data_IF_730395962030
#
_entry.id   IF_730395962030
#
_cell.length_a   1.000
_cell.length_b   1.000
_cell.length_c   1.000
_cell.angle_alpha   90.00
_cell.angle_beta   90.00
_cell.angle_gamma   90.00
#
_symmetry.space_group_name_H-M   'P 1'
#
loop_
_entity.id
_entity.type
_entity.pdbx_description
1 polymer ?
#
# COMPACT_ATOMS: atom_id res chain seq x y z
N UNK A 1 -32.66 -1.87 -0.45
CA UNK A 1 -34.51 -1.17 -0.67
C UNK A 1 -34.49 -0.17 -1.41
N UNK A 2 -34.96 -0.52 -3.05
CA UNK A 2 -35.33 0.18 -3.69
C UNK A 2 -36.21 1.56 -3.53
N UNK A 3 -36.43 2.68 -3.24
CA UNK A 3 -37.86 3.68 -3.72
C UNK A 3 -37.33 3.96 -5.40
N UNK A 4 -39.01 4.33 -5.85
CA UNK A 4 -38.97 4.59 -7.00
C UNK A 4 -38.95 5.83 -7.94
N UNK A 5 -38.16 5.72 -8.88
CA UNK A 5 -37.89 7.20 -9.85
C UNK A 5 -38.37 8.58 -9.32
N UNK A 6 -37.57 9.49 -8.90
CA UNK A 6 -37.77 11.12 -8.93
C UNK A 6 -37.18 11.40 -10.38
N UNK A 7 -37.79 11.62 -11.59
CA UNK A 7 -37.24 12.68 -12.55
C UNK A 7 -36.95 14.02 -12.14
N UNK A 8 -35.46 14.04 -11.37
CA UNK A 8 -35.00 15.21 -11.32
C UNK A 8 -33.28 14.95 -12.08
N UNK A 9 -32.93 15.85 -12.86
CA UNK A 9 -31.55 16.08 -13.58
C UNK A 9 -30.90 16.30 -11.98
N UNK A 10 -30.32 15.49 -11.47
CA UNK A 10 -28.86 15.57 -10.81
C UNK A 10 -28.10 16.38 -11.23
N UNK A 11 -28.65 17.96 -10.98
CA UNK A 11 -27.21 19.35 -10.91
C UNK A 11 -25.91 18.49 -10.17
N UNK A 12 -25.13 17.53 -10.97
CA UNK A 12 -24.00 17.42 -11.08
C UNK A 12 -22.97 17.55 -11.67
N UNK A 13 -21.91 18.17 -11.13
CA UNK A 13 -20.84 19.09 -12.00
C UNK A 13 -20.05 17.55 -12.69
N UNK A 14 -20.19 16.74 -13.34
CA UNK A 14 -19.99 15.53 -13.74
C UNK A 14 -20.08 15.60 -15.24
N UNK A 15 -19.25 15.15 -16.14
CA UNK A 15 -19.54 15.32 -17.54
C UNK A 15 -20.40 13.84 -17.52
N UNK A 16 -20.65 13.64 -19.00
CA UNK A 16 -21.55 12.61 -19.35
C UNK A 16 -20.79 11.02 -19.56
N UNK A 17 -19.65 11.38 -19.26
CA UNK A 17 -18.31 10.58 -19.88
C UNK A 17 -18.00 9.91 -18.37
N UNK A 18 -18.00 10.47 -17.38
CA UNK A 18 -17.69 10.41 -15.81
C UNK A 18 -18.74 9.80 -15.06
N UNK A 19 -20.26 10.11 -15.84
CA UNK A 19 -21.26 9.44 -15.63
C UNK A 19 -21.69 8.21 -16.34
N UNK A 20 -21.09 7.86 -17.36
CA UNK A 20 -20.81 6.75 -17.86
C UNK A 20 -20.17 5.92 -17.32
N UNK A 21 -18.82 5.72 -16.88
CA UNK A 21 -17.69 5.50 -16.18
C UNK A 21 -18.18 4.96 -14.52
N UNK A 22 -18.94 5.74 -13.40
CA UNK A 22 -19.50 5.88 -12.21
C UNK A 22 -20.95 5.01 -13.01
N UNK A 23 -21.43 5.03 -13.48
CA UNK A 23 -22.91 4.43 -13.97
C UNK A 23 -22.68 2.91 -14.59
N UNK A 24 -20.95 2.03 -14.67
CA UNK A 24 -20.91 1.15 -15.24
C UNK A 24 -20.63 0.31 -13.80
N UNK A 25 -19.93 0.93 -12.90
CA UNK A 25 -19.58 0.75 -11.31
C UNK A 25 -20.65 0.54 -10.57
N UNK A 26 -21.43 1.16 -10.44
CA UNK A 26 -23.33 1.14 -10.53
C UNK A 26 -24.07 0.34 -10.36
N UNK A 27 -23.89 0.44 -12.42
CA UNK A 27 -24.34 -1.36 -12.76
C UNK A 27 -24.11 -2.74 -11.98
N UNK A 28 -22.63 -2.61 -11.79
CA UNK A 28 -22.00 -3.60 -11.09
C UNK A 28 -22.53 -3.88 -9.85
N UNK A 29 -22.79 -2.45 -9.09
CA UNK A 29 -23.22 -2.69 -7.40
C UNK A 29 -24.56 -3.11 -7.31
N UNK A 30 -25.71 -2.27 -8.49
CA UNK A 30 -26.78 -2.54 -8.54
C UNK A 30 -27.12 -4.30 -8.91
N UNK A 31 -26.54 -4.85 -10.05
CA UNK A 31 -26.70 -6.17 -10.29
C UNK A 31 -25.62 -7.09 -9.70
N UNK A 32 -25.66 -7.60 -8.72
CA UNK A 32 -24.39 -7.89 -7.95
C UNK A 32 -24.00 -9.58 -8.73
N UNK A 33 -26.08 -9.99 -8.19
CA UNK A 33 -26.22 -11.53 -9.08
C UNK A 33 -25.81 -12.10 -10.04
N UNK A 34 -26.21 -10.99 -11.10
CA UNK A 34 -26.14 -11.09 -12.69
C UNK A 34 -24.81 -11.14 -13.28
N UNK A 35 -24.18 -10.12 -12.50
CA UNK A 35 -22.63 -10.30 -12.68
C UNK A 35 -21.53 -10.99 -11.80
N UNK A 36 -22.12 -12.03 -10.82
CA UNK A 36 -21.15 -12.26 -9.88
C UNK A 36 -20.09 -11.68 -8.57
N UNK A 37 -20.43 -10.29 -8.96
CA UNK A 37 -19.49 -9.61 -8.34
C UNK A 37 -19.12 -9.48 -6.59
N UNK A 38 -18.02 -10.09 -6.25
CA UNK A 38 -17.08 -10.37 -5.21
C UNK A 38 -16.70 -8.88 -4.72
N UNK A 39 -16.89 -8.27 -3.42
CA UNK A 39 -15.88 -7.54 -3.04
C UNK A 39 -14.52 -8.64 -2.31
N UNK A 40 -13.36 -7.68 -2.92
CA UNK A 40 -12.41 -7.94 -1.77
C UNK A 40 -11.64 -7.21 -1.35
N UNK A 41 -11.13 -7.17 0.01
CA UNK A 41 -10.55 -5.92 0.31
C UNK A 41 -8.60 -5.44 -0.34
N UNK A 42 -8.21 -6.39 -0.56
CA UNK A 42 -6.95 -5.96 -1.73
C UNK A 42 -6.74 -7.34 -2.68
N UNK A 43 -7.50 -6.67 -3.89
CA UNK A 43 -7.85 -7.53 -5.24
C UNK A 43 -6.24 -8.20 -5.66
N UNK A 44 -5.16 -7.00 -5.18
CA UNK A 44 -3.90 -7.23 -5.98
C UNK A 44 -2.99 -8.67 -5.23
N UNK A 45 -3.90 -8.72 -3.45
CA UNK A 45 -3.26 -9.82 -3.09
C UNK A 45 -4.33 -10.99 -2.73
N UNK A 46 -3.68 -11.94 -3.36
CA UNK A 46 -4.52 -13.44 -3.23
C UNK A 46 -4.58 -14.18 -1.42
N UNK A 47 -3.81 -14.12 -1.14
CA UNK A 47 -4.08 -14.72 0.07
C UNK A 47 -3.67 -13.49 1.86
N UNK A 48 -4.25 -12.06 0.86
CA UNK A 48 -4.59 -11.11 1.88
C UNK A 48 -5.68 -11.51 3.21
N UNK A 49 -5.71 -11.69 4.50
CA UNK A 49 -6.86 -11.26 5.18
C UNK A 49 -7.01 -10.10 6.27
N UNK A 50 -7.95 -9.54 6.53
CA UNK A 50 -8.71 -8.96 7.70
C UNK A 50 -7.97 -8.96 9.00
N UNK A 51 -7.20 -7.93 9.58
CA UNK A 51 -6.88 -8.75 11.15
C UNK A 51 -7.48 -7.75 12.06
N UNK A 52 -7.98 -8.16 13.00
CA UNK A 52 -8.21 -6.86 14.17
C UNK A 52 -7.21 -6.52 14.79
N UNK A 53 -7.40 -5.40 14.98
CA UNK A 53 -6.19 -4.85 15.78
C UNK A 53 -6.34 -4.73 17.47
N UNK A 54 -6.16 -5.87 18.21
CA UNK A 54 -6.32 -6.11 19.66
C UNK A 54 -5.97 -5.11 20.66
N UNK A 55 -4.78 -4.83 20.61
CA UNK A 55 -3.60 -3.78 21.63
C UNK A 55 -2.84 -3.31 20.68
N UNK A 56 -2.32 -2.12 21.21
CA UNK A 56 -0.80 -1.33 21.04
C UNK A 56 -0.68 -0.67 21.74
N UNK A 57 1.02 -0.75 21.99
CA UNK A 57 1.31 -0.02 23.01
C UNK A 57 2.85 0.97 23.04
N UNK A 58 3.02 1.88 23.00
CA UNK A 58 4.36 2.58 23.02
C UNK A 58 5.26 1.49 24.01
N UNK A 59 6.74 1.00 23.96
CA UNK A 59 7.56 0.52 24.70
C UNK A 59 8.77 1.21 24.91
N UNK A 60 8.80 2.34 24.34
CA UNK A 60 9.86 3.37 24.31
C UNK A 60 9.58 4.39 25.34
N UNK A 61 9.83 5.20 26.07
CA UNK A 61 9.65 6.18 26.50
C UNK A 61 10.17 7.27 24.81
N UNK A 62 8.98 8.34 25.35
CA UNK A 62 9.10 9.78 24.68
C UNK A 62 11.22 10.67 24.13
N UNK A 63 11.37 10.43 25.29
CA UNK A 63 12.85 10.80 25.18
C UNK A 63 14.40 9.62 24.48
N UNK A 64 13.63 8.62 24.26
CA UNK A 64 14.38 7.68 23.91
C UNK A 64 14.59 7.92 22.01
N UNK A 65 15.35 7.66 21.80
CA UNK A 65 16.00 8.03 20.18
C UNK A 65 15.01 7.22 18.80
N UNK A 66 14.10 6.29 19.14
CA UNK A 66 14.10 5.34 18.11
C UNK A 66 12.49 5.06 18.72
N UNK A 67 11.45 5.25 18.03
CA UNK A 67 9.65 4.60 18.40
C UNK A 67 9.87 3.37 18.15
N UNK A 68 9.73 2.70 19.31
CA UNK A 68 9.18 1.05 19.17
C UNK A 68 8.17 1.03 20.11
N UNK A 69 7.15 0.05 19.61
CA UNK A 69 6.14 0.10 20.00
C UNK A 69 5.31 -1.80 20.00
N UNK A 70 4.60 -1.72 20.39
CA UNK A 70 4.28 -3.18 20.29
C UNK A 70 2.48 -3.33 19.57
N UNK A 71 2.43 -3.61 18.81
CA UNK A 71 1.22 -4.27 18.33
C UNK A 71 0.37 -5.48 18.56
N UNK A 72 -0.43 -5.61 18.44
CA UNK A 72 -1.60 -6.90 18.26
C UNK A 72 -2.79 -7.46 17.34
N UNK A 73 -2.60 -8.31 16.44
CA UNK A 73 -3.52 -8.53 15.77
C UNK A 73 -4.26 -9.89 16.17
N UNK A 74 -5.37 -10.12 15.64
CA UNK A 74 -6.43 -11.58 16.15
C UNK A 74 -6.61 -11.81 15.02
N UNK A 75 -6.49 -13.12 14.97
CA UNK A 75 -6.20 -14.13 13.98
C UNK A 75 -7.35 -15.09 14.20
N UNK A 76 -8.43 -15.53 15.27
CA UNK A 76 -9.37 -16.41 15.10
C UNK A 76 -10.06 -16.48 14.23
N UNK A 77 -10.63 -17.73 13.75
CA UNK A 77 -11.38 -17.78 12.63
C UNK A 77 -10.65 -17.48 11.00
N UNK A 78 -9.82 -16.75 11.15
CA UNK A 78 -9.34 -16.30 9.48
C UNK A 78 -8.55 -17.59 9.24
N UNK A 79 -8.50 -17.64 7.67
CA UNK A 79 -7.53 -19.12 7.07
C UNK A 79 -5.83 -18.44 7.57
N UNK A 80 -5.35 -17.87 8.33
CA UNK A 80 -4.23 -17.68 8.98
C UNK A 80 -3.95 -18.28 10.42
N UNK A 81 -5.31 -18.72 10.95
CA UNK A 81 -5.32 -19.17 12.53
C UNK A 81 -4.48 -20.38 12.53
N UNK A 82 -4.68 -21.30 12.20
CA UNK A 82 -3.60 -22.48 11.85
C UNK A 82 -1.94 -22.15 11.74
N UNK A 83 -1.99 -21.60 10.79
CA UNK A 83 -0.46 -21.30 10.26
C UNK A 83 0.28 -20.23 11.33
N UNK A 84 -0.32 -19.47 11.97
CA UNK A 84 0.55 -18.85 13.11
C UNK A 84 0.14 -19.17 14.38
N UNK A 85 -0.67 -19.96 14.91
CA UNK A 85 -0.71 -20.01 15.61
C UNK A 85 -0.12 -21.35 16.18
N UNK A 86 1.26 -20.92 16.40
CA UNK A 86 2.11 -22.40 16.80
C UNK A 86 3.54 -21.76 16.72
N UNK A 87 4.03 -20.37 17.31
CA UNK A 87 4.55 -19.43 16.50
C UNK A 87 6.04 -20.54 16.61
N UNK A 88 6.59 -21.25 15.84
CA UNK A 88 7.61 -22.00 15.50
C UNK A 88 8.77 -20.81 14.80
N UNK A 89 8.98 -19.84 14.79
CA UNK A 89 9.32 -18.58 14.18
C UNK A 89 9.10 -18.24 12.84
N UNK A 90 7.33 -18.64 12.90
CA UNK A 90 7.03 -17.55 11.45
C UNK A 90 6.94 -15.95 11.32
N UNK A 91 6.50 -15.56 10.26
CA UNK A 91 6.45 -13.99 10.58
C UNK A 91 5.37 -13.46 9.55
N UNK A 92 4.64 -12.50 9.92
CA UNK A 92 3.65 -12.15 9.63
C UNK A 92 3.76 -11.00 8.79
N UNK A 93 3.55 -11.26 7.44
CA UNK A 93 3.52 -10.25 6.27
C UNK A 93 2.41 -9.37 6.65
N UNK A 94 2.79 -8.09 6.60
CA UNK A 94 1.60 -6.80 6.82
C UNK A 94 1.19 -5.85 5.22
N UNK A 95 0.68 -5.41 5.24
CA UNK A 95 0.45 -4.73 3.84
C UNK A 95 -0.11 -3.31 4.42
N UNK A 96 0.69 -2.34 4.34
CA UNK A 96 0.46 -1.07 4.24
C UNK A 96 -0.46 -0.10 3.40
N UNK A 97 -0.92 1.01 4.23
CA UNK A 97 -1.30 1.94 3.15
C UNK A 97 -0.95 3.34 3.21
N UNK A 98 -0.94 4.29 1.93
CA UNK A 98 -0.26 5.58 2.02
C UNK A 98 -1.08 6.01 2.85
N UNK A 99 -0.81 7.05 3.62
CA UNK A 99 -1.56 8.44 4.47
C UNK A 99 -2.30 9.31 3.26
N UNK A 100 -3.87 9.14 3.28
CA UNK A 100 -5.04 9.49 2.96
C UNK A 100 -4.89 11.46 2.72
N UNK A 101 -4.02 11.40 3.25
CA UNK A 101 -3.99 13.55 3.02
C UNK A 101 -2.82 13.70 2.11
N UNK A 102 -1.86 12.78 2.40
CA UNK A 102 -0.80 12.91 0.74
C UNK A 102 -1.09 12.73 0.07
N UNK A 103 -2.00 11.48 -0.34
CA UNK A 103 -2.61 11.55 -1.70
C UNK A 103 -3.73 12.30 -2.04
N UNK A 104 -4.44 12.58 -1.09
CA UNK A 104 -5.70 13.87 -1.53
C UNK A 104 -4.45 15.42 -1.65
N UNK A 105 -3.65 15.43 -1.64
CA UNK A 105 -2.68 16.82 -1.87
C UNK A 105 -1.90 16.19 -3.45
N UNK A 106 -1.83 14.89 -3.27
CA UNK A 106 -1.54 14.91 -5.04
C UNK A 106 -1.99 14.66 -5.52
N UNK A 107 -3.50 14.16 -5.79
CA UNK A 107 -4.66 14.35 -6.82
C UNK A 107 -4.78 15.42 -7.07
N UNK A 108 -4.94 16.27 -6.10
CA UNK A 108 -4.93 17.82 -6.18
C UNK A 108 -4.14 18.56 -7.17
N UNK A 109 -2.30 17.71 -7.01
CA UNK A 109 -1.67 18.86 -7.17
C UNK A 109 -1.81 18.13 -9.15
N UNK A 110 -1.99 17.09 -9.23
CA UNK A 110 -1.86 16.12 -10.57
C UNK A 110 -3.58 16.90 -11.31
N UNK A 111 -4.33 17.30 -10.74
CA UNK A 111 -6.09 17.42 -11.40
C UNK A 111 -6.48 15.88 -11.87
N UNK A 112 -6.55 14.96 -10.89
CA UNK A 112 -6.82 13.92 -10.63
C UNK A 112 -8.21 13.78 -9.92
N UNK A 113 -9.02 13.06 -10.86
CA UNK A 113 -10.42 12.71 -9.90
C UNK A 113 -10.78 12.02 -9.04
N UNK A 114 -10.78 11.61 -8.12
CA UNK A 114 -10.53 10.77 -6.70
C UNK A 114 -11.69 9.59 -7.29
N UNK A 115 -12.71 9.85 -7.69
CA UNK A 115 -13.31 9.18 -7.69
C UNK A 115 -13.38 8.44 -8.86
N UNK A 116 -12.88 8.82 -10.25
CA UNK A 116 -12.62 8.32 -11.29
C UNK A 116 -12.59 6.48 -11.32
N UNK A 117 -13.35 5.78 -12.30
CA UNK A 117 -13.22 4.39 -12.08
C UNK A 117 -11.83 3.97 -13.08
N UNK A 118 -11.00 2.66 -12.49
CA UNK A 118 -10.31 2.41 -13.33
C UNK A 118 -9.88 0.72 -13.17
N UNK A 119 -9.63 0.26 -14.22
CA UNK A 119 -9.22 -0.94 -14.03
C UNK A 119 -8.10 -1.09 -13.47
N UNK A 120 -7.71 -2.57 -12.76
CA UNK A 120 -6.68 -3.00 -11.84
C UNK A 120 -5.80 -4.38 -12.47
N UNK A 121 -6.75 -5.16 -13.91
CA UNK A 121 -6.44 -6.64 -13.66
C UNK A 121 -5.16 -6.66 -14.05
N UNK A 122 -4.24 -5.42 -14.45
CA UNK A 122 -2.62 -5.74 -15.09
C UNK A 122 -2.15 -5.71 -13.43
N UNK A 123 -2.66 -5.56 -12.39
CA UNK A 123 -1.80 -5.81 -10.93
C UNK A 123 -2.33 -6.98 -10.30
N UNK A 124 -3.72 -7.48 -10.20
CA UNK A 124 -4.43 -8.59 -10.07
C UNK A 124 -4.06 -9.46 -10.32
N UNK A 125 -4.18 -10.89 -9.12
CA UNK A 125 -3.59 -12.00 -9.27
C UNK A 125 -4.62 -12.33 -10.58
N UNK A 126 -3.78 -13.53 -11.61
CA UNK A 126 -4.76 -14.40 -12.67
C UNK A 126 -6.21 -14.74 -11.66
N UNK A 127 -6.95 -13.91 -12.80
CA UNK A 127 -8.14 -14.51 -12.11
C UNK A 127 -8.74 -15.77 -12.87
N UNK A 128 -9.67 -16.51 -12.24
CA UNK A 128 -10.42 -17.36 -13.39
C UNK A 128 -11.01 -16.57 -15.06
N UNK A 129 -10.87 -17.15 -15.80
CA UNK A 129 -11.26 -15.79 -17.44
C UNK A 129 -12.17 -15.37 -17.28
N UNK A 130 -11.79 -14.03 -17.61
CA UNK A 130 -13.10 -12.89 -17.58
C UNK A 130 -13.60 -11.91 -16.48
N UNK A 131 -12.53 -12.42 -15.33
CA UNK A 131 -13.09 -10.92 -14.40
C UNK A 131 -12.47 -9.99 -14.65
N UNK A 132 -12.93 -8.83 -14.06
CA UNK A 132 -12.84 -7.23 -14.36
C UNK A 132 -12.51 -6.90 -13.05
N UNK A 133 -11.43 -6.52 -12.41
CA UNK A 133 -11.07 -5.43 -10.94
C UNK A 133 -11.05 -4.37 -11.13
N UNK A 134 -12.42 -3.52 -10.43
CA UNK A 134 -12.38 -2.11 -11.25
C UNK A 134 -11.83 -1.35 -9.75
N UNK A 135 -11.57 -0.54 -9.47
CA UNK A 135 -11.38 0.43 -8.24
C UNK A 135 -11.52 1.90 -8.47
N UNK A 136 -11.72 2.87 -7.26
CA UNK A 136 -11.19 4.10 -7.65
C UNK A 136 -10.14 4.83 -7.73
N UNK A 137 -9.83 5.84 -8.40
CA UNK A 137 -8.57 6.30 -8.09
C UNK A 137 -7.95 6.59 -6.58
N UNK A 138 -8.55 6.85 -6.00
CA UNK A 138 -8.51 7.35 -4.56
C UNK A 138 -7.93 6.07 -3.86
N UNK A 139 -8.50 4.88 -3.73
CA UNK A 139 -8.35 3.80 -3.37
C UNK A 139 -7.16 2.83 -4.07
N UNK A 140 -6.81 3.29 -5.29
CA UNK A 140 -5.99 2.64 -5.88
C UNK A 140 -4.31 3.56 -5.28
N UNK A 141 -4.53 4.52 -5.45
CA UNK A 141 -3.42 5.42 -5.14
C UNK A 141 -2.82 5.23 -3.29
N UNK A 142 -4.15 5.15 -2.21
CA UNK A 142 -3.80 4.87 -0.93
C UNK A 142 -3.48 3.66 -0.65
N UNK A 143 -3.74 2.37 -1.33
CA UNK A 143 -3.90 1.09 -0.88
C UNK A 143 -2.51 0.39 -1.77
N UNK A 144 -3.07 0.48 -3.31
CA UNK A 144 -2.20 -0.17 -4.22
C UNK A 144 -0.85 -0.21 -4.30
N UNK A 145 -0.57 1.36 -4.89
CA UNK A 145 0.63 1.82 -5.54
C UNK A 145 1.10 2.58 -4.51
N UNK A 146 3.09 2.30 -4.58
CA UNK A 146 3.94 2.90 -4.11
C UNK A 146 4.25 4.42 -4.51
N UNK A 147 3.01 5.03 -4.06
CA UNK A 147 3.77 6.17 -4.66
C UNK A 147 4.38 7.48 -4.38
N UNK A 148 4.98 7.22 -3.27
CA UNK A 148 5.88 7.76 -2.13
C UNK A 148 7.11 6.93 -2.12
N UNK A 149 7.14 5.84 -2.51
CA UNK A 149 8.47 5.07 -2.70
C UNK A 149 9.80 5.58 -3.41
N UNK A 150 10.62 4.71 -3.67
CA UNK A 150 11.67 5.56 -4.09
C UNK A 150 11.67 5.30 -6.07
N UNK A 151 11.86 6.34 -7.02
CA UNK A 151 11.70 6.13 -8.25
C UNK A 151 12.82 5.42 -8.96
N UNK A 152 12.75 4.62 -10.01
CA UNK A 152 13.94 4.23 -10.60
C UNK A 152 14.06 4.99 -11.75
N UNK A 153 15.23 4.84 -12.42
CA UNK A 153 15.58 5.55 -13.98
C UNK A 153 14.44 4.30 -15.02
N UNK A 154 13.96 3.72 -14.83
CA UNK A 154 12.84 2.70 -15.64
C UNK A 154 11.81 3.87 -15.83
N UNK A 155 11.18 3.87 -14.38
CA UNK A 155 10.49 4.96 -14.91
C UNK A 155 10.20 6.31 -14.98
N UNK A 156 11.32 7.06 -15.15
CA UNK A 156 11.34 8.01 -15.88
C UNK A 156 11.30 7.88 -17.48
N UNK A 157 11.87 6.64 -17.84
CA UNK A 157 11.85 5.97 -19.08
C UNK A 157 10.43 5.60 -19.80
N UNK A 158 9.47 5.40 -18.65
CA UNK A 158 7.75 5.66 -18.86
C UNK A 158 6.98 6.78 -18.73
N UNK A 159 7.65 7.59 -18.14
CA UNK A 159 7.71 8.64 -17.57
C UNK A 159 7.61 10.29 -18.95
N UNK A 160 8.44 10.39 -19.59
CA UNK A 160 9.00 11.28 -19.95
C UNK A 160 7.64 11.13 -21.26
N UNK A 161 7.48 10.20 -22.10
CA UNK A 161 6.15 10.56 -23.05
C UNK A 161 4.97 11.00 -22.97
N UNK A 162 4.60 11.64 -21.43
CA UNK A 162 3.78 11.85 -21.04
C UNK A 162 3.33 13.60 -20.68
N UNK A 163 5.28 13.84 -21.00
CA UNK A 163 5.46 15.39 -20.68
C UNK A 163 5.14 16.21 -22.27
N UNK A 164 4.31 17.07 -21.88
CA UNK A 164 3.95 17.93 -22.90
C UNK A 164 4.86 19.20 -23.54
N UNK A 165 5.38 19.64 -22.66
CA UNK A 165 6.68 20.49 -22.92
C UNK A 165 7.79 19.90 -23.38
N UNK A 166 8.77 20.51 -24.24
CA UNK A 166 9.78 19.74 -24.89
C UNK A 166 10.81 20.10 -23.90
N UNK A 167 11.00 21.18 -22.99
CA UNK A 167 12.10 20.93 -21.94
C UNK A 167 12.20 20.34 -21.13
N UNK A 168 10.69 19.91 -20.74
CA UNK A 168 10.48 19.19 -18.91
C UNK A 168 10.70 17.69 -20.15
N UNK A 169 10.52 16.93 -21.30
CA UNK A 169 11.06 16.11 -21.96
C UNK A 169 12.20 16.02 -22.44
N UNK A 170 13.21 16.91 -21.89
CA UNK A 170 14.58 16.71 -22.52
C UNK A 170 15.09 16.09 -21.20
N UNK A 171 14.45 17.36 -19.98
CA UNK A 171 15.12 17.12 -18.77
C UNK A 171 15.00 15.65 -18.09
N UNK A 172 13.54 15.10 -18.38
CA UNK A 172 13.13 13.99 -17.74
C UNK A 172 14.32 12.67 -18.61
N UNK A 173 14.21 12.63 -19.75
CA UNK A 173 15.03 12.02 -20.65
C UNK A 173 16.53 12.16 -20.10
N UNK A 174 17.15 13.53 -20.32
CA UNK A 174 18.30 12.94 -19.44
C UNK A 174 18.81 12.69 -17.79
N UNK A 175 17.82 12.94 -17.23
CA UNK A 175 18.34 12.11 -15.89
C UNK A 175 18.05 10.47 -16.17
N UNK A 176 18.00 9.77 -17.02
CA UNK A 176 18.17 8.20 -17.58
C UNK A 176 19.17 7.90 -18.51
N UNK A 177 20.49 9.23 -18.29
CA UNK A 177 21.62 8.87 -18.97
C UNK A 177 22.09 8.63 -17.79
N UNK A 178 23.49 7.89 -18.42
CA UNK A 178 24.78 7.84 -17.43
C UNK A 178 24.94 8.98 -17.54
N UNK A 179 25.72 9.66 -18.22
CA UNK A 179 26.18 11.24 -17.85
C UNK A 179 25.80 11.96 -16.65
N UNK A 180 23.79 11.46 -16.49
CA UNK A 180 23.40 12.06 -15.27
C UNK A 180 22.88 11.46 -13.92
N UNK A 181 23.95 10.36 -14.34
CA UNK A 181 23.85 9.27 -13.13
C UNK A 181 23.98 10.04 -11.58
N UNK A 182 25.31 11.05 -11.33
CA UNK A 182 25.22 11.73 -10.02
C UNK A 182 24.18 12.40 -9.43
N UNK A 183 23.52 13.21 -10.80
CA UNK A 183 22.55 13.84 -10.29
C UNK A 183 20.99 12.76 -9.97
N UNK A 184 21.02 11.82 -10.22
CA UNK A 184 19.72 11.11 -10.21
C UNK A 184 20.54 10.49 -8.74
N UNK A 185 21.42 10.08 -8.53
CA UNK A 185 22.14 9.53 -6.95
C UNK A 185 21.52 10.65 -6.10
N UNK A 186 21.89 11.95 -6.36
CA UNK A 186 21.44 13.30 -5.48
C UNK A 186 20.21 13.47 -5.21
N UNK A 187 19.15 12.96 -6.01
CA UNK A 187 17.69 13.20 -6.21
C UNK A 187 17.11 11.80 -5.62
N UNK A 188 17.71 10.76 -5.24
CA UNK A 188 17.95 9.75 -4.52
C UNK A 188 17.91 9.97 -3.02
N UNK A 189 19.59 10.65 -3.19
CA UNK A 189 19.76 11.09 -1.07
C UNK A 189 18.50 12.11 -0.60
N UNK A 190 17.77 12.87 -1.63
CA UNK A 190 17.53 14.01 -1.06
C UNK A 190 15.84 13.00 -1.10
N UNK A 191 15.46 11.90 -0.82
CA UNK A 191 14.54 10.80 -0.95
C UNK A 191 13.73 10.90 -1.97
N UNK A 192 13.24 11.89 -3.19
CA UNK A 192 12.30 12.00 -3.44
C UNK A 192 11.67 10.84 -4.25
N UNK A 193 10.60 11.21 -4.42
CA UNK A 193 9.24 9.76 -4.74
C UNK A 193 9.27 9.95 -5.66
N UNK A 194 8.09 9.16 -6.62
CA UNK A 194 7.14 8.76 -7.64
C UNK A 194 6.63 10.14 -7.59
N UNK A 195 5.48 10.64 -6.72
CA UNK A 195 4.54 11.41 -6.43
C UNK A 195 5.70 12.82 -6.67
N UNK A 196 6.70 13.37 -5.97
CA UNK A 196 8.06 14.60 -6.23
C UNK A 196 8.00 14.42 -7.67
N UNK A 197 8.42 13.58 -8.45
CA UNK A 197 9.15 13.56 -9.73
C UNK A 197 7.65 13.97 -10.55
N UNK A 198 6.71 13.49 -10.45
CA UNK A 198 5.50 14.01 -11.03
C UNK A 198 4.65 15.01 -10.75
N UNK A 199 4.64 15.67 -9.69
CA UNK A 199 4.54 16.85 -9.40
C UNK A 199 5.44 18.16 -9.34
N UNK A 200 6.97 17.90 -10.32
CA UNK A 200 7.72 18.84 -10.60
C UNK A 200 7.53 19.16 -11.88
N UNK A 201 7.40 17.85 -12.65
CA UNK A 201 7.09 18.33 -14.22
C UNK A 201 5.46 18.86 -14.41
N UNK A 202 5.49 19.95 -14.69
CA UNK A 202 3.97 20.41 -15.04
C UNK A 202 3.06 20.42 -16.26
N UNK A 203 3.95 19.76 -16.56
CA UNK A 203 3.38 19.37 -18.20
C UNK A 203 2.87 18.20 -18.84
N UNK A 204 3.20 17.28 -16.96
CA UNK A 204 3.08 15.72 -17.49
C UNK A 204 1.26 15.96 -17.71
N UNK A 205 0.41 15.16 -18.49
CA UNK A 205 -1.02 14.36 -18.73
C UNK A 205 -0.58 12.71 -18.61
N UNK A 206 -0.73 12.15 -17.54
CA UNK A 206 -0.69 10.90 -17.38
C UNK A 206 -2.21 10.56 -17.63
N UNK A 207 -3.15 9.12 -18.42
CA UNK A 207 -3.79 9.43 -17.98
C UNK A 207 -3.44 8.35 -16.81
N UNK A 208 -5.31 8.09 -16.41
CA UNK A 208 -5.26 7.74 -14.92
C UNK A 208 -5.22 6.21 -15.37
N UNK A 209 -5.35 5.21 -16.15
CA UNK A 209 -5.13 3.66 -16.51
C UNK A 209 -3.86 3.39 -16.36
N UNK A 210 -2.98 4.41 -16.59
CA UNK A 210 -1.16 4.64 -17.08
C UNK A 210 -0.40 4.28 -15.41
N UNK A 211 -1.34 4.52 -14.50
CA UNK A 211 -0.56 4.65 -13.29
C UNK A 211 -0.34 3.57 -13.06
N UNK A 212 -0.89 2.30 -12.93
CA UNK A 212 -0.58 1.09 -12.73
C UNK A 212 0.80 0.66 -13.59
N UNK A 213 1.13 0.72 -14.40
CA UNK A 213 2.58 0.56 -15.67
C UNK A 213 3.92 1.82 -15.01
N UNK A 214 3.45 2.42 -14.49
CA UNK A 214 4.21 3.67 -14.08
C UNK A 214 5.11 3.43 -12.64
N UNK A 215 3.99 3.04 -11.56
CA UNK A 215 4.18 3.17 -10.11
C UNK A 215 3.88 1.66 -9.80
N UNK A 216 5.36 0.90 -9.42
CA UNK A 216 4.70 -0.46 -8.34
C UNK A 216 3.78 -0.50 -7.25
N UNK A 217 3.46 -2.20 -6.97
CA UNK A 217 2.48 -1.72 -5.42
C UNK A 217 3.73 -2.24 -4.39
N UNK A 218 2.64 -1.25 -3.46
CA UNK A 218 2.80 -1.81 -2.55
C UNK A 218 3.01 -3.08 -2.02
N UNK A 219 4.25 -3.50 -1.87
CA UNK A 219 4.95 -4.91 -1.26
C UNK A 219 5.28 -5.12 0.33
N UNK A 220 4.36 -6.02 0.48
CA UNK A 220 3.98 -6.28 2.38
C UNK A 220 5.46 -6.51 3.19
N UNK A 221 5.69 -6.07 4.27
CA UNK A 221 6.57 -5.98 4.91
C UNK A 221 6.47 -7.00 6.08
N UNK A 222 7.54 -7.73 6.19
CA UNK A 222 7.46 -9.09 6.90
C UNK A 222 7.98 -8.70 8.23
N UNK A 223 7.24 -8.76 9.13
CA UNK A 223 7.55 -8.69 10.75
C UNK A 223 7.82 -10.35 11.67
N UNK A 224 8.64 -10.53 12.57
CA UNK A 224 8.74 -11.49 13.03
C UNK A 224 7.59 -11.51 13.97
N UNK A 225 7.35 -12.61 14.09
CA UNK A 225 5.95 -12.75 15.67
C UNK A 225 6.86 -12.79 17.01
N UNK A 226 6.37 -12.41 18.03
CA UNK A 226 6.83 -12.01 18.96
C UNK A 226 6.09 -12.23 19.98
N UNK A 227 5.24 -13.08 19.53
CA UNK A 227 4.13 -14.34 20.99
C UNK A 227 4.26 -15.40 20.30
N UNK A 228 4.10 -16.76 21.72
CA UNK A 228 3.76 -18.11 21.50
C UNK A 228 2.12 -18.44 21.62
N UNK A 229 1.95 -19.81 21.05
CA UNK A 229 0.32 -19.51 21.04
C UNK A 229 -0.05 -20.64 22.06
N UNK A 230 1.26 -20.93 22.88
CA UNK A 230 0.74 -20.84 24.18
C UNK A 230 0.13 -20.27 25.04
N UNK A 231 0.97 -19.18 25.47
CA UNK A 231 0.46 -18.07 26.27
C UNK A 231 -0.25 -16.73 25.34
N UNK A 232 -0.47 -16.84 23.89
CA UNK A 232 -1.51 -15.95 23.75
C UNK A 232 -2.05 -17.14 22.23
N UNK A 233 -2.57 -17.89 22.29
CA UNK A 233 -3.38 -18.34 21.61
C UNK A 233 -4.41 -17.75 20.25
N UNK A 234 -4.21 -17.68 19.77
CA UNK A 234 -5.03 -16.82 18.51
C UNK A 234 -4.93 -15.47 18.74
N UNK A 235 -3.54 -15.16 18.77
CA UNK A 235 -3.34 -13.60 18.70
C UNK A 235 -1.85 -13.73 18.35
N UNK A 236 -1.89 -12.69 17.48
CA UNK A 236 0.00 -12.53 16.69
C UNK A 236 0.53 -11.03 17.31
N UNK A 237 1.41 -10.77 18.12
CA UNK A 237 1.70 -10.14 19.00
C UNK A 237 3.30 -9.78 17.50
N UNK A 238 3.60 -8.19 17.22
CA UNK A 238 4.39 -7.67 16.30
C UNK A 238 5.37 -6.49 17.26
N UNK A 239 6.72 -6.98 17.63
CA UNK A 239 7.45 -5.92 18.00
C UNK A 239 8.28 -4.49 16.66
N UNK A 240 7.67 -3.65 16.82
CA UNK A 240 7.75 -2.44 15.48
C UNK A 240 8.54 -1.60 15.96
N UNK A 241 9.69 -1.40 15.26
CA UNK A 241 10.56 -0.32 15.03
C UNK A 241 10.09 0.85 13.87
N UNK A 242 9.95 2.06 14.67
CA UNK A 242 9.31 3.30 13.57
C UNK A 242 10.64 3.42 12.78
N UNK A 243 10.58 2.87 11.23
CA UNK A 243 11.82 3.50 10.92
C UNK A 243 11.97 4.65 10.11
N UNK A 244 13.25 5.36 10.39
CA UNK A 244 13.19 6.95 9.99
C UNK A 244 14.80 7.09 9.28
N UNK A 245 14.90 8.08 8.83
CA UNK A 245 16.01 8.45 7.75
C UNK A 245 15.76 9.98 7.48
N UNK A 246 16.88 10.79 7.55
CA UNK A 246 17.61 11.69 7.25
C UNK A 246 17.41 11.92 5.78
N UNK A 247 17.08 12.90 5.28
CA UNK A 247 17.11 12.98 3.83
C UNK A 247 18.12 14.07 3.46
N UNK A 248 19.21 14.08 2.87
CA UNK A 248 19.78 15.19 2.48
C UNK A 248 19.22 16.46 1.76
N UNK A 249 19.60 17.59 3.08
CA UNK A 249 18.69 18.92 2.34
C UNK A 249 17.53 18.83 3.06
N UNK A 250 17.02 18.26 3.09
CA UNK A 250 15.41 18.29 3.45
C UNK A 250 14.81 17.60 5.25
N UNK A 251 13.82 16.88 5.03
CA UNK A 251 12.95 16.69 6.33
C UNK A 251 13.49 15.15 7.00
N UNK A 252 13.43 14.54 8.00
CA UNK A 252 13.28 13.15 8.85
C UNK A 252 12.05 12.53 7.72
N UNK A 253 12.44 11.38 7.02
CA UNK A 253 11.58 10.47 6.54
C UNK A 253 11.15 9.30 7.21
N UNK A 254 10.08 8.78 6.53
CA UNK A 254 9.85 7.93 7.51
C UNK A 254 9.17 6.24 6.63
N UNK A 255 9.66 5.25 7.35
CA UNK A 255 9.42 3.67 6.42
C UNK A 255 7.68 3.65 6.34
N UNK A 256 6.97 3.68 5.24
CA UNK A 256 5.61 3.58 5.06
C UNK A 256 4.82 2.55 6.26
N UNK A 257 5.56 1.24 6.05
CA UNK A 257 4.49 -0.05 7.03
C UNK A 257 4.76 0.28 8.07
N UNK A 258 6.25 1.27 8.79
CA UNK A 258 6.16 1.05 10.21
C UNK A 258 5.67 2.57 10.68
N UNK A 259 5.62 2.98 9.67
CA UNK A 259 4.32 4.54 10.06
C UNK A 259 3.35 4.03 10.09
N UNK A 260 2.56 3.34 8.99
CA UNK A 260 1.06 2.82 9.45
C UNK A 260 1.37 2.13 10.44
N UNK A 261 1.50 1.30 10.94
CA UNK A 261 1.66 0.90 12.02
C UNK A 261 1.71 1.96 13.04
N UNK A 262 2.58 2.92 13.63
CA UNK A 262 2.40 3.62 14.58
C UNK A 262 0.94 4.52 14.38
N UNK A 263 -0.18 4.36 13.32
CA UNK A 263 -1.80 5.31 13.19
C UNK A 263 -2.35 3.99 13.75
N UNK A 264 -2.18 3.07 13.20
CA UNK A 264 -3.37 1.94 13.78
C UNK A 264 -3.65 1.65 15.54
N UNK A 265 -5.24 1.62 15.41
CA UNK A 265 -5.34 1.47 16.70
C UNK A 265 -6.54 0.05 16.87
N UNK A 266 -6.01 -0.45 18.38
CA UNK A 266 -7.08 -1.45 18.70
C UNK A 266 -8.86 -0.77 18.43
N UNK A 267 -9.30 -1.65 17.76
CA UNK A 267 -10.70 -1.55 16.60
C UNK A 267 -10.17 -1.40 15.43
N UNK A 268 -9.32 -1.17 15.01
CA UNK A 268 -9.16 -1.27 13.49
C UNK A 268 -8.30 -2.44 12.68
N UNK A 269 -8.27 -2.15 11.25
CA UNK A 269 -8.41 -3.50 10.64
C UNK A 269 -6.79 -3.33 9.68
N UNK A 270 -5.95 -4.55 10.10
CA UNK A 270 -4.82 -4.10 8.73
C UNK A 270 -5.46 -5.55 8.34
N UNK A 271 -4.39 -5.18 7.01
CA UNK A 271 -4.38 -6.51 5.90
C UNK A 271 -3.02 -7.08 6.30
N UNK A 272 -3.19 -8.49 6.47
CA UNK A 272 -1.45 -9.50 6.48
C UNK A 272 -1.89 -10.83 6.02
N UNK A 273 -0.92 -11.42 5.61
CA UNK A 273 -0.23 -13.09 5.27
C UNK A 273 0.30 -13.80 6.23
N UNK A 274 0.27 -15.17 6.85
CA UNK A 274 1.67 -15.77 6.78
C UNK A 274 2.22 -16.10 6.18
N UNK A 275 3.83 -15.77 6.56
CA UNK A 275 4.84 -16.04 5.58
C UNK A 275 5.92 -16.88 6.79
N UNK A 276 6.65 -18.05 5.78
CA UNK A 276 6.99 -18.95 6.83
C UNK A 276 8.66 -17.86 6.95
N UNK A 277 9.17 -18.26 8.10
CA UNK A 277 10.68 -17.90 8.29
C UNK A 277 11.54 -18.92 9.05
N UNK A 278 12.84 -18.63 8.86
CA UNK A 278 13.80 -19.21 8.95
C UNK A 278 13.80 -19.66 9.72
N UNK A 279 13.64 -19.04 11.11
CA UNK A 279 13.39 -19.42 12.07
C UNK A 279 12.84 -20.87 13.19
N UNK A 280 13.45 -21.92 13.43
CA UNK A 280 12.67 -23.14 14.18
C UNK A 280 13.20 -23.09 15.57
N UNK A 281 12.26 -23.50 16.65
CA UNK A 281 12.89 -24.02 17.90
C UNK A 281 13.18 -25.43 17.56
N UNK A 282 14.47 -25.98 18.10
CA UNK A 282 14.20 -27.43 17.94
C UNK A 282 13.08 -28.15 18.67
N UNK A 283 13.16 -29.40 17.99
CA UNK A 283 11.74 -30.23 18.59
C UNK A 283 11.99 -30.87 20.05
N UNK A 284 13.41 -30.84 20.21
CA UNK A 284 13.79 -31.83 21.27
C UNK A 284 13.93 -30.57 22.60
N UNK A 285 12.92 -30.65 23.27
CA UNK A 285 12.81 -29.72 24.23
C UNK A 285 13.64 -29.42 25.18
N UNK A 286 15.08 -30.45 25.23
CA UNK A 286 16.12 -30.25 26.22
C UNK A 286 17.46 -29.84 25.60
N UNK A 287 16.92 -29.76 23.99
CA UNK A 287 18.04 -28.49 23.23
C UNK A 287 18.30 -27.41 23.63
N UNK A 288 19.61 -26.87 23.89
CA UNK A 288 20.33 -25.69 24.61
C UNK A 288 20.15 -24.50 23.22
N UNK A 289 19.28 -23.73 23.87
CA UNK A 289 19.32 -22.76 22.51
C UNK A 289 19.57 -21.53 23.16
N UNK A 290 20.75 -20.57 22.22
CA UNK A 290 21.29 -19.41 22.44
C UNK A 290 20.72 -18.51 21.66
N UNK A 291 20.13 -17.34 22.02
CA UNK A 291 19.72 -16.32 21.52
C UNK A 291 20.46 -15.12 22.01
N UNK A 292 20.62 -14.69 20.98
CA UNK A 292 21.62 -13.21 20.15
C UNK A 292 20.49 -12.09 19.50
N UNK A 293 19.89 -11.30 20.56
CA UNK A 293 18.72 -10.22 19.77
C UNK A 293 19.48 -9.26 20.34
N UNK A 294 20.04 -8.05 19.16
CA UNK A 294 20.52 -6.98 19.53
C UNK A 294 19.73 -6.09 18.90
N UNK A 295 18.64 -5.37 19.81
CA UNK A 295 17.42 -4.51 19.61
C UNK A 295 17.88 -2.70 19.84
#
# INVERSE_FOLDING_TARGET
KYIKDVGSSVKAALSQAELNNVGDLAKYLAFKPEYSTKMAARPDVGEGVLLKVTDWKLLTPEDYDRTCFHCEVDIVGTSIEHECNGADGKALSVYATNDPKKVAEFMKEMGINPVAVVSVDEIAPPDEDGMVVLTTMEKLLIQYLDIFGKPTREFLKKLFPFAQDIQEKVQIAELTLDRKMEEFQDRQLRSLTYADYMTEFKSLKIPIEKYTELVPTVKQRVYSICSSSDHHPGKCQLLVVREDWQAKGGETKYGLCSSYLTIVRPGDYCIGHSTHSVMKIPDDKMAMVFMCGLG
#
